data_IF_650942178673
#
_entry.id   IF_650942178673
#
_cell.length_a   1.000
_cell.length_b   1.000
_cell.length_c   1.000
_cell.angle_alpha   90.00
_cell.angle_beta   90.00
_cell.angle_gamma   90.00
#
_symmetry.space_group_name_H-M   'P 1'
#
loop_
_entity.id
_entity.type
_entity.pdbx_description
1 polymer ?
#
# COMPACT_ATOMS: atom_id res chain seq x y z
N UNK A 1 2.30 66.35 20.88
CA UNK A 1 3.27 65.81 20.40
C UNK A 1 5.00 65.37 20.88
N UNK A 2 5.01 64.61 20.76
CA UNK A 2 5.99 63.07 21.18
C UNK A 2 5.69 62.10 20.87
N UNK A 3 6.00 61.84 19.03
CA UNK A 3 5.89 60.46 18.62
C UNK A 3 6.84 59.40 19.54
N UNK A 4 6.27 58.64 20.15
CA UNK A 4 7.10 57.68 20.24
C UNK A 4 6.78 56.35 19.03
N UNK A 5 8.52 56.51 18.63
CA UNK A 5 8.67 55.67 17.69
C UNK A 5 9.16 54.30 18.30
N UNK A 6 8.05 53.27 18.15
CA UNK A 6 8.33 52.18 18.64
C UNK A 6 8.87 51.32 17.74
N UNK A 7 10.67 51.11 17.92
CA UNK A 7 11.45 50.02 17.64
C UNK A 7 10.57 48.51 16.88
N UNK A 8 9.86 48.52 15.65
CA UNK A 8 9.57 46.77 15.55
C UNK A 8 11.01 45.94 14.63
N UNK A 9 11.80 45.83 15.87
CA UNK A 9 12.85 44.96 15.69
C UNK A 9 12.88 44.33 16.31
N UNK A 10 12.99 42.99 16.16
CA UNK A 10 12.72 41.40 16.58
C UNK A 10 11.64 41.03 16.06
N UNK A 11 11.87 40.92 14.55
CA UNK A 11 10.98 39.66 14.13
C UNK A 11 11.94 38.47 14.54
N UNK A 12 12.15 37.50 15.77
CA UNK A 12 12.88 36.96 15.78
C UNK A 12 12.50 35.48 14.11
N UNK A 13 12.60 35.60 13.05
CA UNK A 13 12.40 34.32 12.30
C UNK A 13 12.36 33.28 12.98
N UNK A 14 11.85 32.57 13.16
CA UNK A 14 11.50 30.94 13.52
C UNK A 14 13.03 30.29 11.97
N UNK A 15 13.55 29.75 12.52
CA UNK A 15 14.92 29.16 11.96
C UNK A 15 13.51 28.15 10.71
N UNK A 16 13.95 28.79 9.33
CA UNK A 16 13.33 28.09 8.33
C UNK A 16 13.49 26.69 8.28
N UNK A 17 12.83 25.81 8.07
CA UNK A 17 12.26 24.05 7.99
C UNK A 17 12.88 23.84 7.63
N UNK A 18 14.12 23.79 7.71
CA UNK A 18 14.86 23.66 5.90
C UNK A 18 16.38 23.06 6.27
N UNK A 19 16.48 22.16 7.05
CA UNK A 19 17.88 21.31 7.20
C UNK A 19 17.52 19.87 6.78
N UNK A 20 16.97 19.30 5.75
CA UNK A 20 17.30 17.93 5.81
C UNK A 20 18.57 17.26 6.23
N UNK A 21 18.36 16.53 6.75
CA UNK A 21 19.93 15.84 7.66
C UNK A 21 20.34 15.10 6.36
N UNK A 22 21.96 14.78 7.04
CA UNK A 22 22.65 14.46 5.96
C UNK A 22 22.22 12.97 5.02
N UNK A 23 21.56 12.62 5.96
CA UNK A 23 20.96 10.64 5.38
C UNK A 23 19.25 11.04 4.88
N UNK A 24 18.43 12.29 5.26
CA UNK A 24 17.20 12.29 4.43
C UNK A 24 17.79 13.22 2.95
N UNK A 25 18.98 13.81 2.84
CA UNK A 25 19.10 14.44 1.54
C UNK A 25 19.98 12.71 0.73
N UNK A 26 21.12 12.05 1.02
CA UNK A 26 21.24 10.84 0.45
C UNK A 26 19.89 10.00 0.13
N UNK A 27 18.86 9.75 1.33
CA UNK A 27 17.73 9.11 0.49
C UNK A 27 16.71 9.26 -0.13
N UNK A 28 16.67 11.13 -0.05
CA UNK A 28 15.63 11.72 -1.12
C UNK A 28 16.71 11.92 -2.83
N UNK A 29 17.90 11.82 -2.44
CA UNK A 29 18.64 11.89 -3.97
C UNK A 29 18.34 9.79 -4.72
N UNK A 30 18.67 9.39 -3.43
CA UNK A 30 17.99 7.79 -4.11
C UNK A 30 17.23 7.39 -4.88
N UNK A 31 16.30 7.95 -3.57
CA UNK A 31 14.58 8.13 -4.31
C UNK A 31 14.46 8.76 -5.77
N UNK A 32 15.20 9.65 -5.82
CA UNK A 32 14.94 10.12 -7.50
C UNK A 32 15.59 9.57 -8.50
N UNK A 33 16.67 9.08 -7.75
CA UNK A 33 17.07 8.40 -8.98
C UNK A 33 16.45 6.89 -9.19
N UNK A 34 16.21 6.18 -8.62
CA UNK A 34 14.58 5.27 -8.32
C UNK A 34 13.76 5.35 -9.28
N UNK A 35 13.05 6.47 -8.79
CA UNK A 35 11.98 6.85 -9.44
C UNK A 35 11.58 7.46 -11.01
N UNK A 36 13.59 7.79 -11.80
CA UNK A 36 13.54 7.81 -12.89
C UNK A 36 14.13 6.57 -13.59
N UNK A 37 14.12 5.46 -12.70
CA UNK A 37 14.27 3.73 -13.60
C UNK A 37 13.54 3.07 -12.70
N UNK A 38 12.15 2.91 -12.35
CA UNK A 38 11.89 2.35 -11.10
C UNK A 38 11.86 0.45 -11.59
N UNK A 39 11.97 -0.23 -11.09
CA UNK A 39 11.68 -1.46 -11.30
C UNK A 39 10.50 -1.84 -11.76
N UNK A 40 10.41 -3.12 -12.75
CA UNK A 40 9.51 -3.38 -13.42
C UNK A 40 8.60 -4.28 -12.47
N UNK A 41 7.26 -3.82 -12.62
CA UNK A 41 6.28 -4.20 -11.54
C UNK A 41 5.87 -5.77 -12.19
N UNK A 42 5.90 -6.96 -11.14
CA UNK A 42 5.24 -8.29 -11.64
C UNK A 42 4.04 -8.74 -11.52
N UNK A 43 2.90 -7.22 -11.35
CA UNK A 43 1.83 -7.13 -10.62
C UNK A 43 1.13 -7.79 -11.65
N UNK A 44 0.92 -7.56 -12.37
CA UNK A 44 -0.32 -7.88 -13.75
C UNK A 44 0.14 -9.65 -14.67
N UNK A 45 1.50 -9.53 -14.63
CA UNK A 45 1.74 -11.58 -14.60
C UNK A 45 1.38 -12.17 -12.94
N UNK A 46 1.03 -11.90 -12.41
CA UNK A 46 1.51 -12.60 -11.03
C UNK A 46 -0.34 -12.50 -11.10
N UNK A 47 -1.24 -11.28 -11.44
CA UNK A 47 -2.64 -11.54 -11.38
C UNK A 47 -3.07 -12.35 -12.67
N UNK A 48 -2.78 -12.23 -13.82
CA UNK A 48 -2.83 -13.66 -14.87
C UNK A 48 -2.78 -14.76 -14.29
N UNK A 49 -1.52 -15.30 -13.95
CA UNK A 49 -1.21 -16.61 -13.63
C UNK A 49 -2.30 -17.02 -12.53
N UNK A 50 -2.43 -16.22 -11.63
CA UNK A 50 -3.12 -16.32 -10.21
C UNK A 50 -4.59 -15.96 -11.13
N UNK A 51 -5.65 -15.52 -11.54
CA UNK A 51 -6.79 -14.91 -12.16
C UNK A 51 -7.07 -15.89 -13.04
N UNK A 52 -6.27 -16.64 -14.51
CA UNK A 52 -6.90 -17.34 -15.47
C UNK A 52 -5.95 -18.36 -15.35
N UNK A 53 -5.39 -19.14 -14.49
CA UNK A 53 -4.64 -19.88 -14.19
C UNK A 53 -5.06 -20.71 -13.26
N UNK A 54 -3.95 -20.50 -11.69
CA UNK A 54 -4.01 -21.21 -10.45
C UNK A 54 -5.67 -21.38 -9.62
N UNK A 55 -6.41 -19.85 -10.41
CA UNK A 55 -8.08 -20.22 -9.60
C UNK A 55 -9.06 -19.99 -10.37
N UNK A 56 -8.64 -20.10 -11.71
CA UNK A 56 -9.92 -20.24 -12.90
C UNK A 56 -10.99 -20.59 -12.43
N UNK A 57 -11.25 -22.11 -11.79
CA UNK A 57 -12.27 -22.63 -11.90
C UNK A 57 -13.33 -22.33 -10.89
N UNK A 58 -12.92 -21.27 -9.97
CA UNK A 58 -13.18 -20.63 -8.37
C UNK A 58 -14.80 -19.75 -9.23
N UNK A 59 -15.54 -19.66 -8.37
CA UNK A 59 -16.71 -18.18 -8.84
C UNK A 59 -15.68 -17.20 -8.45
N UNK A 60 -16.45 -16.10 -9.39
CA UNK A 60 -15.73 -14.86 -9.20
C UNK A 60 -15.05 -14.14 -8.31
N UNK A 61 -15.90 -14.24 -7.37
CA UNK A 61 -15.51 -13.36 -5.69
C UNK A 61 -14.54 -13.77 -5.92
N UNK A 62 -14.56 -15.27 -5.18
CA UNK A 62 -13.17 -16.21 -4.45
C UNK A 62 -12.04 -16.43 -5.59
N UNK A 63 -12.06 -16.06 -6.90
CA UNK A 63 -11.48 -16.46 -7.79
C UNK A 63 -10.57 -14.98 -7.69
N UNK A 64 -11.54 -13.65 -8.02
CA UNK A 64 -10.95 -12.55 -7.87
C UNK A 64 -9.81 -12.24 -6.55
N UNK A 65 -10.82 -12.72 -5.55
CA UNK A 65 -10.10 -12.57 -4.00
C UNK A 65 -8.86 -13.37 -3.82
N UNK A 66 -8.75 -14.32 -4.04
CA UNK A 66 -7.68 -15.31 -3.97
C UNK A 66 -6.64 -14.84 -4.84
N UNK A 67 -7.01 -14.16 -6.48
CA UNK A 67 -5.74 -13.91 -6.84
C UNK A 67 -5.30 -12.57 -6.89
N UNK A 68 -5.62 -11.34 -5.90
CA UNK A 68 -5.53 -10.40 -5.64
C UNK A 68 -4.35 -10.62 -5.04
N UNK A 69 -5.09 -11.49 -3.59
CA UNK A 69 -4.45 -11.82 -2.20
C UNK A 69 -2.56 -12.54 -2.37
N UNK A 70 -2.29 -13.59 -3.67
CA UNK A 70 -2.08 -14.16 -4.01
C UNK A 70 -0.95 -13.42 -5.25
N UNK A 71 -0.93 -12.02 -5.64
CA UNK A 71 -0.56 -11.24 -6.52
C UNK A 71 0.26 -10.59 -5.21
N UNK A 72 -0.06 -9.85 -4.22
CA UNK A 72 0.30 -9.42 -3.42
C UNK A 72 1.05 -10.15 -2.30
N UNK A 73 1.03 -11.03 -1.99
CA UNK A 73 2.12 -11.89 -1.58
C UNK A 73 3.43 -12.65 -2.27
N UNK A 74 2.99 -11.95 -3.30
CA UNK A 74 4.22 -12.35 -4.84
C UNK A 74 4.75 -10.84 -4.74
N UNK A 75 4.22 -9.40 -4.50
CA UNK A 75 5.41 -8.61 -4.80
C UNK A 75 6.93 -8.89 -4.52
N UNK A 76 7.55 -7.99 -5.08
CA UNK A 76 8.96 -8.02 -4.58
C UNK A 76 8.80 -7.06 -2.99
N UNK A 77 10.04 -7.19 -2.36
CA UNK A 77 10.39 -6.64 -1.28
C UNK A 77 11.73 -5.67 -1.42
N UNK A 78 10.90 -4.80 -1.59
CA UNK A 78 12.34 -3.25 -1.66
C UNK A 78 12.78 -3.05 -0.03
N UNK A 79 13.90 -3.17 0.07
CA UNK A 79 14.50 -2.52 1.10
C UNK A 79 15.73 -1.39 0.87
N UNK A 80 15.97 -0.51 1.44
CA UNK A 80 16.54 0.90 0.82
C UNK A 80 17.85 1.01 2.30
N UNK A 81 18.73 1.40 1.83
CA UNK A 81 19.63 2.83 2.95
C UNK A 81 18.84 3.36 2.66
N UNK A 82 19.37 4.08 4.27
CA UNK A 82 18.67 5.13 5.02
C UNK A 82 17.54 5.65 5.27
N UNK A 83 16.56 4.21 5.01
CA UNK A 83 15.08 4.60 5.12
C UNK A 83 14.68 4.14 6.61
N UNK A 84 13.69 4.69 6.64
CA UNK A 84 12.93 5.13 8.39
C UNK A 84 11.80 4.64 8.31
N UNK A 85 11.07 4.05 7.42
CA UNK A 85 9.44 3.32 6.74
C UNK A 85 9.73 2.29 6.04
N UNK A 86 9.49 1.29 5.75
CA UNK A 86 9.81 0.20 4.94
C UNK A 86 8.38 0.02 4.17
N UNK A 87 8.22 -1.15 3.35
CA UNK A 87 6.80 -1.53 2.53
C UNK A 87 6.90 -0.85 1.01
N UNK A 88 7.23 -0.18 0.76
CA UNK A 88 7.52 0.40 -0.75
C UNK A 88 7.26 -0.64 -1.41
N UNK A 89 5.95 0.47 -2.99
CA UNK A 89 5.50 -0.89 -3.49
C UNK A 89 5.54 -0.13 -5.18
N UNK A 90 5.67 -0.91 -6.54
CA UNK A 90 5.45 0.56 -7.65
C UNK A 90 4.53 -0.62 -7.99
N UNK A 91 3.59 0.65 -7.82
CA UNK A 91 2.13 0.07 -8.13
C UNK A 91 2.13 0.69 -10.10
N UNK A 92 2.29 1.63 -10.21
CA UNK A 92 2.00 2.36 -11.35
C UNK A 92 3.33 2.39 -12.41
N UNK A 93 4.28 1.82 -12.00
CA UNK A 93 5.60 1.35 -12.78
C UNK A 93 5.35 0.34 -14.41
N UNK A 94 6.42 0.71 -15.16
CA UNK A 94 5.99 -0.36 -16.36
C UNK A 94 6.13 -2.15 -15.88
N UNK A 95 4.42 -2.62 -16.25
CA UNK A 95 4.55 -3.94 -16.42
C UNK A 95 5.23 -4.78 -16.62
N UNK A 96 5.36 -5.94 -16.18
CA UNK A 96 5.92 -7.39 -16.90
C UNK A 96 4.54 -7.65 -17.45
N UNK A 97 4.67 -7.55 -18.94
CA UNK A 97 3.66 -7.94 -20.28
C UNK A 97 4.62 -9.44 -20.19
N UNK A 98 3.30 -11.02 -20.08
CA UNK A 98 3.45 -12.00 -20.10
C UNK A 98 3.04 -12.47 -21.27
N UNK A 99 1.59 -12.10 -21.13
CA UNK A 99 0.48 -12.50 -22.29
C UNK A 99 0.16 -10.84 -22.73
N UNK A 100 -0.17 -10.64 -24.25
CA UNK A 100 -0.41 -9.44 -25.17
C UNK A 100 -1.89 -9.68 -24.89
N UNK A 101 -2.46 -11.00 -25.02
CA UNK A 101 -3.84 -10.77 -24.68
C UNK A 101 -4.60 -10.19 -23.73
N UNK A 102 -3.81 -10.55 -22.88
CA UNK A 102 -4.23 -10.37 -21.23
C UNK A 102 -5.24 -9.64 -20.85
N UNK A 103 -4.70 -8.29 -21.70
CA UNK A 103 -5.72 -6.82 -21.59
C UNK A 103 -7.54 -7.27 -22.00
N UNK A 104 -7.19 -7.96 -23.33
CA UNK A 104 -8.95 -8.36 -23.50
C UNK A 104 -8.83 -9.49 -22.93
N UNK A 105 -8.77 -10.43 -22.55
CA UNK A 105 -9.39 -11.40 -21.33
C UNK A 105 -10.17 -10.38 -20.24
N UNK A 106 -9.01 -9.70 -19.77
CA UNK A 106 -9.74 -8.68 -18.47
C UNK A 106 -10.80 -7.79 -18.58
N UNK A 107 -11.37 -7.52 -20.30
CA UNK A 107 -12.16 -6.88 -20.28
C UNK A 107 -13.70 -7.51 -19.98
N UNK A 108 -14.09 -8.65 -19.70
CA UNK A 108 -15.60 -9.30 -19.53
C UNK A 108 -15.46 -9.12 -17.85
N UNK A 109 -13.79 -8.75 -16.67
CA UNK A 109 -13.97 -8.82 -15.52
C UNK A 109 -13.60 -7.13 -15.42
N UNK A 110 -13.53 -6.19 -16.23
CA UNK A 110 -13.38 -4.69 -15.49
C UNK A 110 -14.15 -3.72 -15.57
N UNK A 111 -14.50 -3.42 -14.26
CA UNK A 111 -15.61 -2.54 -13.86
C UNK A 111 -15.00 -1.24 -14.85
N UNK A 112 -14.00 -1.03 -15.02
CA UNK A 112 -13.56 0.17 -15.38
C UNK A 112 -14.86 0.12 -17.33
N UNK A 113 -14.46 -0.77 -17.95
CA UNK A 113 -15.17 -0.77 -18.84
C UNK A 113 -16.70 -0.81 -19.08
N UNK A 114 -17.36 -1.65 -17.64
CA UNK A 114 -18.65 -1.49 -17.56
C UNK A 114 -19.32 0.22 -17.58
N UNK A 115 -17.84 0.93 -16.66
CA UNK A 115 -18.78 2.24 -16.19
C UNK A 115 -17.92 2.99 -16.87
N UNK A 116 -17.45 3.08 -18.22
CA UNK A 116 -16.94 3.44 -19.72
C UNK A 116 -17.77 3.27 -20.68
N UNK A 117 -18.62 2.17 -20.82
CA UNK A 117 -19.71 1.59 -21.56
C UNK A 117 -20.68 2.79 -21.20
N UNK A 118 -21.16 2.39 -19.87
CA UNK A 118 -22.30 3.54 -18.78
C UNK A 118 -22.29 5.25 -19.19
N UNK A 119 -21.20 5.84 -19.21
CA UNK A 119 -20.97 7.42 -19.25
C UNK A 119 -20.87 7.44 -20.81
N UNK A 120 -20.56 6.40 -22.09
CA UNK A 120 -21.03 6.70 -23.09
C UNK A 120 -22.38 7.06 -23.74
N UNK A 121 -23.14 6.30 -22.86
CA UNK A 121 -24.39 6.25 -23.25
C UNK A 121 -25.09 6.90 -22.31
N UNK A 122 -24.97 7.68 -21.41
CA UNK A 122 -26.06 8.19 -20.33
C UNK A 122 -24.85 9.71 -19.79
N UNK A 123 -23.72 9.70 -20.43
CA UNK A 123 -23.42 11.42 -20.01
C UNK A 123 -23.02 12.19 -21.16
N UNK A 124 -22.95 12.97 -21.24
CA UNK A 124 -22.52 14.14 -23.00
C UNK A 124 -21.44 13.89 -22.40
N UNK A 125 -20.69 14.17 -23.98
CA UNK A 125 -19.37 13.80 -24.08
C UNK A 125 -18.50 14.64 -23.58
N UNK A 126 -18.52 16.17 -23.49
CA UNK A 126 -17.98 17.09 -22.77
C UNK A 126 -17.88 17.24 -21.06
N UNK A 127 -18.99 16.09 -20.10
CA UNK A 127 -18.98 15.74 -19.21
C UNK A 127 -18.64 14.88 -18.69
N UNK A 128 -18.10 13.91 -19.82
CA UNK A 128 -17.59 12.59 -19.48
C UNK A 128 -16.02 12.60 -18.66
N UNK A 129 -15.89 13.17 -17.48
CA UNK A 129 -14.70 13.34 -16.54
C UNK A 129 -14.43 11.98 -16.49
N UNK A 130 -12.96 11.35 -16.88
CA UNK A 130 -11.76 10.23 -16.22
C UNK A 130 -12.48 10.13 -14.60
N UNK A 131 -12.56 9.21 -14.13
CA UNK A 131 -12.42 8.91 -12.30
C UNK A 131 -11.45 7.97 -12.61
N UNK A 132 -10.40 7.89 -11.63
CA UNK A 132 -9.61 6.55 -11.06
C UNK A 132 -10.14 5.93 -9.83
N UNK A 133 -10.15 4.73 -9.12
CA UNK A 133 -10.02 4.73 -7.85
C UNK A 133 -9.03 5.22 -7.08
N UNK A 134 -9.02 6.39 -6.36
CA UNK A 134 -7.97 7.09 -5.72
C UNK A 134 -8.45 8.44 -4.90
N UNK A 135 -9.52 9.01 -5.38
CA UNK A 135 -10.22 10.25 -4.71
C UNK A 135 -11.08 9.32 -3.37
N UNK A 136 -10.06 8.75 -2.78
CA UNK A 136 -11.48 8.57 -1.57
C UNK A 136 -10.08 8.86 -0.56
N UNK A 137 -11.17 8.88 0.98
CA UNK A 137 -10.01 9.00 2.44
C UNK A 137 -9.97 7.54 2.88
N UNK A 138 -9.32 6.84 3.80
CA UNK A 138 -9.24 5.60 3.81
C UNK A 138 -9.42 5.54 5.18
N UNK A 139 -10.32 4.58 5.84
CA UNK A 139 -10.57 4.98 7.52
C UNK A 139 -9.47 4.20 7.98
N UNK A 140 -8.34 4.66 7.32
CA UNK A 140 -7.09 4.80 8.60
C UNK A 140 -6.86 4.31 10.12
N UNK A 141 -8.00 4.83 11.22
CA UNK A 141 -8.21 4.69 11.85
C UNK A 141 -8.68 3.70 12.70
N UNK A 142 -9.39 2.54 11.63
CA UNK A 142 -9.19 1.13 11.87
C UNK A 142 -8.28 0.48 11.85
N UNK A 143 -7.03 0.80 11.43
CA UNK A 143 -5.76 -0.27 11.43
C UNK A 143 -5.49 1.00 12.74
N UNK A 144 -5.50 2.20 12.77
CA UNK A 144 -4.48 2.67 14.06
C UNK A 144 -5.06 2.35 15.99
N UNK A 145 -6.31 1.93 15.50
CA UNK A 145 -6.66 1.39 16.92
C UNK A 145 -7.16 -0.11 16.90
N UNK A 146 -7.10 -0.61 15.95
CA UNK A 146 -8.14 -2.25 16.13
C UNK A 146 -6.76 -3.06 15.83
N UNK A 147 -5.35 -2.68 15.16
CA UNK A 147 -4.90 -3.37 13.87
C UNK A 147 -5.59 -4.18 12.70
N UNK A 148 -5.10 -5.00 12.36
CA UNK A 148 -5.24 -5.79 11.11
C UNK A 148 -6.00 -6.81 12.08
N UNK A 149 -5.18 -7.64 13.08
CA UNK A 149 -6.29 -8.45 14.42
C UNK A 149 -7.34 -7.99 14.50
N UNK A 150 -7.81 -6.92 14.54
CA UNK A 150 -9.06 -6.79 15.21
C UNK A 150 -10.45 -6.60 14.29
N UNK A 151 -9.51 -6.29 13.25
CA UNK A 151 -10.60 -6.15 11.60
C UNK A 151 -11.04 -7.76 11.23
N UNK A 152 -9.82 -8.65 11.97
CA UNK A 152 -10.14 -10.12 11.39
C UNK A 152 -11.10 -10.62 12.64
N UNK A 153 -10.98 -10.14 13.47
CA UNK A 153 -12.10 -10.64 14.32
C UNK A 153 -13.63 -10.33 14.24
N UNK A 154 -13.51 -8.44 13.99
CA UNK A 154 -14.88 -8.44 13.65
C UNK A 154 -15.63 -8.84 12.48
N UNK A 155 -14.43 -9.42 11.53
CA UNK A 155 -14.93 -10.16 10.35
C UNK A 155 -15.54 -11.74 10.06
N UNK A 156 -15.08 -11.43 11.00
CA UNK A 156 -15.21 -13.16 11.70
C UNK A 156 -16.81 -13.07 12.37
N UNK A 157 -16.42 -12.16 13.25
CA UNK A 157 -18.09 -12.16 13.97
C UNK A 157 -18.94 -11.57 13.26
N UNK A 158 -19.27 -10.99 12.15
CA UNK A 158 -19.96 -10.54 11.21
C UNK A 158 -20.24 -11.93 10.19
N UNK A 159 -19.43 -12.73 9.51
CA UNK A 159 -19.21 -14.34 9.24
C UNK A 159 -20.09 -14.71 10.24
N UNK A 160 -20.28 -14.84 11.16
CA UNK A 160 -20.97 -15.93 12.16
C UNK A 160 -22.42 -15.63 12.15
N UNK A 161 -22.65 -14.40 11.77
CA UNK A 161 -24.28 -13.81 12.32
C UNK A 161 -24.95 -13.31 10.86
N UNK A 162 -24.05 -13.35 9.85
CA UNK A 162 -24.70 -13.14 8.21
C UNK A 162 -24.97 -14.62 7.81
N UNK A 163 -26.61 -14.49 7.29
CA UNK A 163 -26.77 -15.28 6.51
C UNK A 163 -26.79 -15.18 4.90
N UNK A 164 -26.89 -13.57 4.54
CA UNK A 164 -26.83 -13.28 3.03
C UNK A 164 -25.47 -13.48 2.33
N UNK A 165 -25.82 -14.74 1.67
CA UNK A 165 -24.56 -14.75 0.82
C UNK A 165 -23.77 -13.85 0.26
N UNK A 166 -23.98 -12.89 -0.45
CA UNK A 166 -23.33 -12.05 -0.82
C UNK A 166 -22.35 -11.13 0.45
N UNK A 167 -22.82 -10.71 1.53
CA UNK A 167 -21.81 -10.04 2.54
C UNK A 167 -21.39 -10.90 2.91
N UNK A 168 -21.44 -12.38 3.51
CA UNK A 168 -20.68 -13.65 3.35
C UNK A 168 -19.25 -13.97 2.68
N UNK A 169 -19.46 -13.70 1.25
CA UNK A 169 -18.49 -14.16 -0.05
C UNK A 169 -17.79 -12.32 0.96
N UNK A 170 -18.31 -11.34 0.30
CA UNK A 170 -17.39 -10.25 0.91
C UNK A 170 -16.80 -10.02 2.07
N UNK A 171 -17.31 -10.74 3.63
CA UNK A 171 -16.35 -10.92 4.54
C UNK A 171 -15.43 -11.90 4.23
N UNK A 172 -15.36 -13.41 3.67
CA UNK A 172 -14.18 -14.22 3.17
C UNK A 172 -13.22 -13.56 2.34
N UNK A 173 -13.59 -12.64 1.58
CA UNK A 173 -12.37 -11.94 0.72
C UNK A 173 -11.72 -10.76 1.46
N UNK A 174 -12.42 -9.95 1.89
CA UNK A 174 -11.74 -9.52 2.89
C UNK A 174 -10.62 -9.98 4.08
N UNK A 175 -11.33 -11.33 4.14
CA UNK A 175 -10.21 -11.90 5.45
C UNK A 175 -9.23 -12.37 4.73
N UNK A 176 -9.31 -13.42 3.42
CA UNK A 176 -8.16 -13.20 2.83
C UNK A 176 -7.44 -12.35 2.09
N UNK A 177 -7.50 -10.64 2.33
CA UNK A 177 -7.01 -9.63 1.62
C UNK A 177 -5.84 -9.45 3.00
N UNK A 178 -6.87 -9.06 3.98
CA UNK A 178 -6.20 -8.90 5.23
C UNK A 178 -5.00 -9.87 6.01
N UNK A 179 -5.04 -10.95 5.53
CA UNK A 179 -4.17 -12.31 5.61
C UNK A 179 -3.43 -12.19 4.79
N UNK A 180 -3.55 -11.32 2.84
CA UNK A 180 -2.21 -11.45 2.37
C UNK A 180 -1.34 -9.76 2.97
N UNK A 181 -1.83 -8.90 3.36
CA UNK A 181 -1.43 -7.84 4.16
C UNK A 181 -0.60 -8.48 4.96
N UNK A 182 -0.98 -8.94 6.26
CA UNK A 182 0.29 -9.56 6.98
C UNK A 182 0.89 -10.43 6.78
N UNK A 183 1.27 -11.49 6.27
CA UNK A 183 1.94 -12.14 5.18
C UNK A 183 3.34 -11.52 4.73
N UNK A 184 2.46 -10.20 3.90
CA UNK A 184 3.66 -9.75 3.35
C UNK A 184 3.99 -8.69 3.55
N UNK A 185 3.75 -8.25 4.91
CA UNK A 185 4.48 -8.08 6.22
C UNK A 185 5.65 -8.82 7.01
N UNK A 186 5.17 -9.93 6.99
CA UNK A 186 5.92 -11.28 7.37
C UNK A 186 6.88 -11.37 6.53
N UNK A 187 7.25 -10.92 5.24
CA UNK A 187 8.17 -11.06 4.24
C UNK A 187 9.05 -9.92 4.89
N UNK A 188 8.81 -8.65 4.83
CA UNK A 188 9.27 -7.46 5.26
C UNK A 188 10.58 -7.92 6.54
N UNK A 189 10.06 -8.39 7.69
CA UNK A 189 10.75 -8.68 8.76
C UNK A 189 11.82 -10.14 8.30
N UNK A 190 11.02 -10.89 7.34
CA UNK A 190 12.26 -12.39 7.26
C UNK A 190 13.30 -11.39 6.51
N UNK A 191 13.27 -10.41 5.28
CA UNK A 191 14.06 -9.98 4.71
C UNK A 191 15.31 -9.20 5.46
N UNK A 192 14.59 -8.29 6.39
CA UNK A 192 15.43 -7.24 7.22
C UNK A 192 16.23 -7.94 8.40
N UNK A 193 15.80 -9.68 8.65
CA UNK A 193 16.62 -10.46 9.44
C UNK A 193 17.58 -11.03 8.72
N UNK A 194 17.65 -11.07 7.38
CA UNK A 194 19.43 -11.20 6.60
C UNK A 194 19.57 -10.30 6.12
N UNK A 195 19.22 -9.19 6.29
CA UNK A 195 20.03 -8.09 6.54
C UNK A 195 20.77 -7.72 7.54
N UNK A 196 19.98 -7.72 8.79
CA UNK A 196 20.85 -7.71 9.70
C UNK A 196 22.31 -8.76 10.19
N UNK A 197 21.91 -9.92 9.42
CA UNK A 197 23.07 -10.46 9.63
C UNK A 197 24.67 -10.62 8.78
N UNK A 198 24.47 -9.15 7.60
CA UNK A 198 25.83 -8.96 7.17
C UNK A 198 25.90 -7.09 7.48
N UNK A 199 25.04 -6.89 8.45
CA UNK A 199 24.75 -5.39 8.68
C UNK A 199 25.94 -4.93 9.64
N UNK A 200 26.90 -3.66 9.75
CA UNK A 200 27.46 -2.45 10.49
C UNK A 200 26.76 -2.76 11.86
N UNK A 201 27.57 -2.57 13.35
CA UNK A 201 26.81 -2.85 14.39
C UNK A 201 25.72 -1.59 14.36
N UNK A 202 26.20 -0.20 14.06
CA UNK A 202 25.13 0.88 13.64
C UNK A 202 23.61 0.27 12.98
N UNK A 203 24.30 -0.14 11.68
CA UNK A 203 23.12 -0.44 10.92
C UNK A 203 22.35 -1.49 11.31
N UNK A 204 22.65 -2.18 12.29
CA UNK A 204 21.80 -3.48 12.82
C UNK A 204 21.01 -3.05 13.97
N UNK A 205 21.47 -1.65 14.81
CA UNK A 205 20.24 -1.27 15.67
C UNK A 205 19.58 -0.53 15.09
N UNK A 206 19.22 0.02 13.57
CA UNK A 206 18.45 0.94 12.73
C UNK A 206 17.24 -0.32 12.38
N UNK A 207 18.24 -1.43 11.75
CA UNK A 207 17.19 -2.47 11.32
C UNK A 207 16.55 -3.86 12.24
N UNK A 208 16.89 -3.49 13.14
CA UNK A 208 16.27 -3.95 14.46
C UNK A 208 15.02 -2.92 15.38
N UNK A 209 15.39 -1.88 14.89
CA UNK A 209 14.36 -1.19 15.07
C UNK A 209 12.90 -1.36 13.89
N UNK A 210 13.36 -0.96 12.53
CA UNK A 210 12.40 -1.62 11.82
C UNK A 210 12.11 -2.91 12.16
N UNK A 211 12.95 -4.34 12.27
CA UNK A 211 12.03 -5.53 12.95
C UNK A 211 10.42 -5.28 13.79
N UNK A 212 10.98 -4.46 14.79
CA UNK A 212 10.31 -4.50 15.86
C UNK A 212 9.03 -3.65 15.67
N UNK A 213 8.98 -2.65 14.96
CA UNK A 213 7.76 -1.87 13.87
C UNK A 213 6.73 -2.82 13.24
N UNK A 214 7.65 -3.43 12.21
CA UNK A 214 6.92 -4.64 11.28
C UNK A 214 5.97 -5.29 11.93
N UNK A 215 6.75 -6.14 13.03
CA UNK A 215 6.84 -7.15 14.17
C UNK A 215 5.21 -6.76 14.71
N UNK A 216 5.22 -5.43 15.14
CA UNK A 216 4.09 -4.82 15.89
C UNK A 216 2.96 -4.67 14.75
N UNK A 217 3.69 -3.77 14.07
CA UNK A 217 2.27 -3.15 13.12
C UNK A 217 2.50 -3.64 11.67
N UNK A 218 1.32 -3.85 10.71
CA UNK A 218 -0.21 -3.55 11.00
C UNK A 218 -0.72 -4.33 11.78
N UNK A 219 -0.35 -5.64 12.29
CA UNK A 219 -0.95 -6.51 12.64
C UNK A 219 -1.63 -5.98 14.42
N UNK A 220 -1.08 -5.31 14.98
CA UNK A 220 -1.50 -4.68 16.10
C UNK A 220 -1.74 -3.24 15.89
N UNK A 221 -2.32 -2.68 17.05
CA UNK A 221 -2.32 -0.92 16.97
C UNK A 221 -1.23 -0.37 16.96
N UNK A 222 -0.73 0.71 16.66
CA UNK A 222 0.10 1.47 17.15
C UNK A 222 0.18 2.02 18.32
N UNK A 223 1.27 2.22 18.95
CA UNK A 223 1.86 2.43 20.50
C UNK A 223 2.84 3.55 20.46
N UNK A 224 3.58 3.80 18.94
CA UNK A 224 4.49 5.26 18.53
C UNK A 224 3.74 5.64 17.10
N UNK A 225 4.47 6.85 17.62
CA UNK A 225 4.11 7.77 16.27
C UNK A 225 5.07 7.21 14.76
N UNK A 226 5.83 6.59 14.99
CA UNK A 226 6.87 6.03 13.81
C UNK A 226 5.74 4.57 13.55
N UNK A 227 4.99 3.94 14.67
CA UNK A 227 4.76 2.62 14.03
C UNK A 227 3.01 3.00 13.43
N UNK A 228 2.33 4.68 13.53
CA UNK A 228 1.03 5.03 13.10
C UNK A 228 1.16 5.40 11.60
N UNK A 229 2.98 5.81 10.93
CA UNK A 229 2.92 6.38 9.86
C UNK A 229 3.35 5.13 8.91
#
# INVERSE_FOLDING_TARGET
MKERVMNLDIVQSAPPLTCLSERMLRFQQASRERAAQPPNSPRSANMDAAFFGRYANRPFWERYARSLAATLRAEPIYLFPDEQLVGMLYQIGRQVVVDPDSVQRWKPYSCWEDLRTRQQIEIEPYLRVGASAGHIGWHWEWILERGIQGILSELHSHLAVNHNIKARRLYRGALMMWRAVLAWNERHVHELQHLVETASAEEQVRLGALIAICQRVPRYPATSFHEAV
#
